data_IF_005074572604
#
_entry.id   IF_005074572604
#
_cell.length_a   1.000
_cell.length_b   1.000
_cell.length_c   1.000
_cell.angle_alpha   90.00
_cell.angle_beta   90.00
_cell.angle_gamma   90.00
#
_symmetry.space_group_name_H-M   'P 1'
#
loop_
_entity.id
_entity.type
_entity.pdbx_description
1 polymer ?
#
# COMPACT_ATOMS: atom_id res chain seq x y z
N UNK A 1 22.69 -7.27 10.30
CA UNK A 1 21.87 -8.20 9.48
C UNK A 1 20.44 -9.00 10.62
N UNK A 2 19.30 -8.64 10.23
CA UNK A 2 18.04 -9.12 11.49
C UNK A 2 17.53 -10.31 11.16
N UNK A 3 16.58 -10.85 11.92
CA UNK A 3 15.54 -11.50 11.44
C UNK A 3 14.23 -11.20 11.63
N UNK A 4 13.36 -10.69 10.47
CA UNK A 4 12.38 -10.08 10.23
C UNK A 4 11.16 -11.00 10.23
N UNK A 5 10.07 -10.99 11.13
CA UNK A 5 8.99 -11.54 11.01
C UNK A 5 7.49 -10.80 10.63
N UNK A 6 7.40 -10.92 9.44
CA UNK A 6 6.26 -10.64 8.47
C UNK A 6 4.88 -10.96 9.18
N UNK A 7 3.83 -10.53 10.04
CA UNK A 7 2.65 -11.22 9.85
C UNK A 7 1.35 -10.72 8.54
N UNK A 8 1.35 -11.39 7.61
CA UNK A 8 0.04 -11.08 6.96
C UNK A 8 0.45 -11.35 5.49
N UNK A 9 -0.62 -11.62 4.50
CA UNK A 9 0.28 -11.41 3.48
C UNK A 9 -0.56 -10.88 1.88
N UNK A 10 -1.75 -9.96 2.54
CA UNK A 10 -2.06 -9.07 1.79
C UNK A 10 -0.52 -7.86 1.24
N UNK A 11 -0.98 -6.92 0.50
CA UNK A 11 -0.32 -6.33 -0.27
C UNK A 11 0.86 -5.68 0.70
N UNK A 12 0.47 -5.28 1.93
CA UNK A 12 1.47 -4.74 2.82
C UNK A 12 2.50 -5.51 3.40
N UNK A 13 2.15 -6.67 3.64
CA UNK A 13 3.02 -7.43 3.97
C UNK A 13 4.08 -8.56 3.23
N UNK A 14 3.70 -8.65 2.22
CA UNK A 14 4.38 -9.00 0.90
C UNK A 14 5.59 -7.63 0.12
N UNK A 15 4.83 -6.45 0.41
CA UNK A 15 6.00 -6.01 -0.12
C UNK A 15 6.87 -4.89 0.80
N UNK A 16 6.08 -5.17 2.47
CA UNK A 16 7.12 -5.27 3.52
C UNK A 16 8.75 -6.21 3.47
N UNK A 17 8.10 -7.58 3.18
CA UNK A 17 8.74 -8.46 3.28
C UNK A 17 9.88 -8.63 1.88
N UNK A 18 8.94 -8.64 0.80
CA UNK A 18 10.27 -7.75 -0.45
C UNK A 18 11.22 -6.96 0.11
N UNK A 19 10.64 -5.85 0.58
CA UNK A 19 12.04 -5.17 0.61
C UNK A 19 13.02 -5.21 1.91
N UNK A 20 12.07 -5.54 3.08
CA UNK A 20 13.32 -6.22 4.30
C UNK A 20 14.24 -7.23 3.74
N UNK A 21 13.91 -8.60 2.69
CA UNK A 21 14.78 -9.67 2.26
C UNK A 21 15.93 -9.13 1.84
N UNK A 22 15.66 -7.66 1.42
CA UNK A 22 17.30 -7.47 0.51
C UNK A 22 17.96 -7.18 1.52
N UNK A 23 18.12 -6.85 2.90
CA UNK A 23 18.92 -6.93 4.19
C UNK A 23 18.97 -7.73 5.02
N UNK A 24 18.10 -8.32 5.31
CA UNK A 24 17.49 -8.76 6.59
C UNK A 24 16.71 -10.40 6.39
N UNK A 25 17.00 -11.27 7.01
CA UNK A 25 16.71 -12.88 7.08
C UNK A 25 15.23 -12.60 7.57
N UNK A 26 13.99 -12.67 6.49
CA UNK A 26 12.91 -12.77 6.20
C UNK A 26 11.84 -13.83 7.17
N UNK A 27 10.83 -14.05 7.76
CA UNK A 27 9.87 -15.30 7.85
C UNK A 27 8.79 -14.29 7.53
N UNK A 28 7.61 -14.49 6.88
CA UNK A 28 6.15 -14.31 6.11
C UNK A 28 5.40 -15.29 6.65
N UNK A 29 4.82 -15.44 7.84
CA UNK A 29 3.67 -16.00 8.30
C UNK A 29 2.41 -15.40 7.90
N UNK A 30 1.39 -16.26 7.45
CA UNK A 30 0.06 -15.86 7.09
C UNK A 30 -1.00 -17.60 7.66
N UNK A 31 -2.25 -16.93 7.80
CA UNK A 31 -3.39 -17.52 8.72
C UNK A 31 -3.49 -19.04 7.67
N UNK A 32 -3.18 -18.94 6.14
CA UNK A 32 -4.20 -19.72 5.78
C UNK A 32 -3.15 -20.10 4.34
N UNK A 33 -3.43 -20.37 3.01
CA UNK A 33 -2.48 -20.07 1.92
C UNK A 33 -1.97 -18.90 1.64
N UNK A 34 -1.37 -19.27 1.33
CA UNK A 34 -0.23 -17.73 0.31
C UNK A 34 -1.11 -16.89 0.26
N UNK A 35 -1.74 -17.22 -1.05
CA UNK A 35 -2.06 -15.84 -1.82
C UNK A 35 -4.13 -15.67 -0.76
N UNK A 36 -4.26 -16.34 -0.18
CA UNK A 36 -5.58 -15.90 0.91
C UNK A 36 -5.43 -14.60 1.72
N UNK A 37 -6.26 -13.32 1.28
CA UNK A 37 -6.10 -12.25 1.78
C UNK A 37 -7.19 -11.16 1.49
N UNK A 38 -7.35 -10.00 1.96
CA UNK A 38 -8.40 -9.08 1.96
C UNK A 38 -7.91 -9.02 0.38
N UNK A 39 -6.37 -8.23 0.58
CA UNK A 39 -5.93 -7.62 -0.84
C UNK A 39 -6.33 -8.51 -2.08
N UNK A 40 -6.52 -9.87 -1.99
CA UNK A 40 -6.72 -11.08 -3.27
C UNK A 40 -8.07 -10.89 -3.53
N UNK A 41 -9.05 -10.78 -2.58
CA UNK A 41 -10.46 -10.24 -3.09
C UNK A 41 -11.21 -9.27 -3.28
N UNK A 42 -10.17 -8.13 -3.21
CA UNK A 42 -10.30 -6.81 -3.27
C UNK A 42 -10.53 -6.47 -5.17
N UNK A 43 -12.19 -5.71 -5.41
CA UNK A 43 -12.22 -5.57 -6.52
C UNK A 43 -11.91 -4.76 -7.02
N UNK A 44 -11.29 -3.81 -6.58
CA UNK A 44 -10.61 -2.15 -7.09
C UNK A 44 -9.26 -2.07 -7.43
N UNK A 45 -8.84 -1.48 -8.03
CA UNK A 45 -7.44 -0.96 -7.88
C UNK A 45 -7.01 0.02 -7.00
N UNK A 46 -5.61 0.35 -6.41
CA UNK A 46 -5.14 1.58 -5.71
C UNK A 46 -5.71 2.60 -6.53
N UNK A 47 -5.83 3.74 -5.81
CA UNK A 47 -6.41 5.18 -5.94
C UNK A 47 -5.28 6.13 -5.69
N UNK A 48 -4.49 6.88 -6.83
CA UNK A 48 -3.55 8.09 -6.64
C UNK A 48 -3.59 8.82 -7.90
N UNK A 49 -3.03 9.86 -7.12
CA UNK A 49 -3.28 11.32 -8.47
C UNK A 49 -1.81 11.20 -9.07
N UNK A 50 -2.33 10.21 -10.61
CA UNK A 50 -0.88 10.01 -11.24
C UNK A 50 -1.26 10.66 -12.55
N UNK A 51 -2.44 11.58 -12.82
CA UNK A 51 -2.38 12.38 -14.47
C UNK A 51 -2.58 13.45 -14.00
N UNK A 52 -1.65 14.37 -15.23
CA UNK A 52 -1.69 16.01 -15.06
C UNK A 52 -2.64 16.53 -14.51
N UNK A 53 -3.68 16.27 -14.63
CA UNK A 53 -5.19 16.91 -14.62
C UNK A 53 -5.48 16.68 -13.26
N UNK A 54 -4.77 15.82 -12.69
CA UNK A 54 -4.95 15.72 -11.37
C UNK A 54 -4.49 16.08 -9.93
N UNK A 55 -4.41 15.99 -8.78
CA UNK A 55 -3.38 16.30 -7.71
C UNK A 55 -3.52 15.67 -6.03
N UNK A 56 -2.26 15.63 -5.55
CA UNK A 56 -2.18 14.96 -4.13
C UNK A 56 -3.29 15.87 -3.61
N UNK A 57 -3.38 17.55 -3.10
CA UNK A 57 -4.11 18.09 -2.92
C UNK A 57 -5.71 17.88 -2.77
N UNK A 58 -6.10 17.41 -4.11
CA UNK A 58 -7.21 16.79 -4.47
C UNK A 58 -7.95 15.88 -4.23
N UNK A 59 -6.82 14.67 -4.18
CA UNK A 59 -6.88 13.81 -3.38
C UNK A 59 -7.23 13.28 -2.38
N UNK A 60 -6.37 14.20 -1.22
CA UNK A 60 -6.81 14.70 0.19
C UNK A 60 -7.84 15.17 0.56
N UNK A 61 -8.59 15.77 -0.14
CA UNK A 61 -9.54 17.01 -0.02
C UNK A 61 -10.67 16.06 -0.05
N UNK A 62 -10.56 15.05 -1.35
CA UNK A 62 -11.91 14.16 -1.26
C UNK A 62 -11.62 12.89 -0.37
N UNK A 63 -10.25 12.77 -0.18
CA UNK A 63 -10.53 11.33 0.94
C UNK A 63 -11.05 11.91 2.41
N UNK A 64 -10.81 13.22 2.98
CA UNK A 64 -11.13 13.68 4.07
C UNK A 64 -12.52 13.99 4.18
N UNK A 65 -13.23 14.35 2.79
CA UNK A 65 -14.89 14.58 2.44
C UNK A 65 -15.50 13.09 2.39
N UNK A 66 -14.72 12.30 2.17
CA UNK A 66 -15.11 10.45 2.04
C UNK A 66 -15.56 9.78 2.83
N UNK A 67 -14.47 10.18 3.91
CA UNK A 67 -14.75 9.70 4.95
C UNK A 67 -14.78 10.32 6.34
N UNK A 68 -15.83 11.75 6.30
CA UNK A 68 -16.73 11.86 6.78
C UNK A 68 -16.69 12.69 8.62
N UNK A 69 -15.28 13.18 8.81
CA UNK A 69 -14.73 13.52 9.84
C UNK A 69 -14.00 12.19 10.93
N UNK A 70 -13.76 10.87 10.07
CA UNK A 70 -13.28 9.90 10.76
C UNK A 70 -11.77 9.61 10.48
N UNK A 71 -11.28 10.21 9.41
CA UNK A 71 -9.92 10.26 8.95
C UNK A 71 -8.98 11.16 9.55
N UNK A 72 -7.40 10.60 10.26
CA UNK A 72 -6.67 11.06 10.93
C UNK A 72 -6.06 12.16 9.66
N UNK A 73 -6.02 13.04 9.49
CA UNK A 73 -5.46 14.03 8.34
C UNK A 73 -4.19 13.87 7.87
N UNK A 74 -3.17 13.53 9.43
CA UNK A 74 -2.16 13.65 8.98
C UNK A 74 -1.61 12.15 8.13
N UNK A 75 -2.38 11.04 8.10
CA UNK A 75 -2.41 10.06 7.56
C UNK A 75 -2.63 9.98 5.91
N UNK A 76 -3.67 10.67 6.12
CA UNK A 76 -4.54 11.35 4.50
C UNK A 76 -3.40 11.78 3.81
N UNK A 77 -2.19 12.63 4.33
CA UNK A 77 -1.65 13.59 3.65
C UNK A 77 -0.41 12.66 3.13
N UNK A 78 0.19 11.91 4.03
CA UNK A 78 1.11 11.16 3.97
C UNK A 78 0.77 9.88 2.97
N UNK A 79 0.06 9.32 3.06
CA UNK A 79 -0.85 8.10 1.70
C UNK A 79 -1.08 9.28 0.37
N UNK A 80 -2.03 10.02 0.52
CA UNK A 80 -2.13 10.32 -1.07
C UNK A 80 -0.86 11.12 -1.30
N UNK A 81 0.54 11.45 -0.42
CA UNK A 81 1.51 12.24 -0.83
C UNK A 81 2.34 11.21 -1.72
N UNK A 82 2.40 10.33 -1.04
CA UNK A 82 3.66 8.98 -1.04
C UNK A 82 2.84 8.08 -2.30
N UNK A 83 1.37 8.14 -2.42
CA UNK A 83 0.80 7.00 -3.47
C UNK A 83 1.36 6.89 -4.84
N UNK A 84 1.47 8.24 -5.27
CA UNK A 84 1.92 8.26 -6.65
C UNK A 84 2.93 7.06 -7.02
N UNK A 85 4.22 7.52 -6.19
CA UNK A 85 5.73 6.97 -6.54
C UNK A 85 5.55 5.55 -5.97
N UNK A 86 4.56 5.20 -4.57
CA UNK A 86 4.44 3.44 -4.56
C UNK A 86 3.60 2.55 -5.57
N UNK A 87 2.80 3.32 -5.74
CA UNK A 87 2.27 2.99 -7.46
C UNK A 87 2.88 2.84 -8.65
N UNK A 88 3.50 3.29 -8.90
CA UNK A 88 4.79 3.45 -9.85
C UNK A 88 5.63 2.17 -9.96
N UNK A 89 6.18 2.33 -8.80
CA UNK A 89 7.09 1.24 -8.10
C UNK A 89 6.40 -0.13 -8.66
N UNK A 90 5.02 -0.66 -7.91
CA UNK A 90 4.38 -1.34 -7.75
C UNK A 90 4.02 -1.79 -9.46
N UNK A 91 3.98 -0.67 -10.13
CA UNK A 91 4.12 -0.90 -11.80
C UNK A 91 5.54 -1.70 -12.38
N UNK A 92 6.86 -0.99 -12.17
CA UNK A 92 7.80 -1.20 -12.64
C UNK A 92 8.18 -3.19 -11.79
N UNK A 93 7.22 -3.64 -10.90
CA UNK A 93 7.31 -4.45 -10.42
C UNK A 93 6.37 -5.44 -11.21
N UNK A 94 5.73 -5.25 -12.14
CA UNK A 94 4.79 -5.87 -13.07
C UNK A 94 3.27 -5.48 -12.67
N UNK A 95 2.99 -5.31 -11.74
CA UNK A 95 2.02 -4.45 -11.77
C UNK A 95 0.96 -4.18 -12.93
N UNK A 96 -0.03 -4.70 -13.12
CA UNK A 96 -0.25 -4.33 -14.63
C UNK A 96 -1.96 -2.86 -13.89
#
# INVERSE_FOLDING_TARGET
MARIVVVGTGIAGLITAYRASKHHDVVLVTKSELAESNTKYAQGGIAAALFPDDSVASHVADTLRAGAGLCDPIAVEVLCSEGPQRVRDLMALGVE
#
